data_IF_175951884144
#
_entry.id   IF_175951884144
#
_cell.length_a   1.000
_cell.length_b   1.000
_cell.length_c   1.000
_cell.angle_alpha   90.00
_cell.angle_beta   90.00
_cell.angle_gamma   90.00
#
_symmetry.space_group_name_H-M   'P 1'
#
loop_
_entity.id
_entity.type
_entity.pdbx_description
1 polymer ?
#
# COMPACT_ATOMS: atom_id res chain seq x y z
N UNK A 1 2.83 8.57 -21.10
CA UNK A 1 1.34 9.46 -21.47
C UNK A 1 0.29 8.71 -21.91
N UNK A 2 -0.68 8.35 -21.11
CA UNK A 2 -1.71 8.13 -21.16
C UNK A 2 -3.17 8.76 -22.07
N UNK A 3 -3.22 8.67 -23.34
CA UNK A 3 -4.10 9.58 -24.39
C UNK A 3 -5.22 8.88 -24.76
N UNK A 4 -6.31 9.75 -23.96
CA UNK A 4 -7.79 9.32 -24.20
C UNK A 4 -8.52 10.23 -24.36
N UNK A 5 -10.05 9.95 -24.64
CA UNK A 5 -11.15 10.52 -24.92
C UNK A 5 -12.03 10.70 -23.52
N UNK A 6 -12.85 11.79 -23.39
CA UNK A 6 -13.95 11.52 -22.24
C UNK A 6 -15.11 11.08 -22.86
N UNK A 7 -16.71 11.05 -22.44
CA UNK A 7 -17.46 10.79 -22.62
C UNK A 7 -18.11 11.79 -23.45
N UNK A 8 -17.29 12.67 -23.30
CA UNK A 8 -18.04 13.81 -24.45
C UNK A 8 -16.97 14.35 -25.60
N UNK A 9 -16.32 13.34 -25.92
CA UNK A 9 -15.38 13.08 -27.06
C UNK A 9 -13.96 14.58 -26.51
N UNK A 10 -14.04 14.92 -25.37
CA UNK A 10 -12.96 15.69 -25.29
C UNK A 10 -11.34 14.86 -24.46
N UNK A 11 -10.55 16.17 -24.83
CA UNK A 11 -9.25 15.01 -24.61
C UNK A 11 -8.95 14.93 -23.05
N UNK A 12 -8.70 13.48 -22.56
CA UNK A 12 -8.48 13.32 -21.19
C UNK A 12 -7.19 12.19 -21.13
N UNK A 13 -6.28 12.81 -20.74
CA UNK A 13 -4.67 12.67 -20.55
C UNK A 13 -4.04 12.81 -18.98
N UNK A 14 -3.40 11.54 -18.93
CA UNK A 14 -2.41 11.49 -17.70
C UNK A 14 -1.56 10.85 -17.97
N UNK A 15 -0.19 10.58 -17.13
CA UNK A 15 0.55 10.35 -16.83
C UNK A 15 0.46 9.19 -15.48
N UNK A 16 1.17 7.84 -16.04
CA UNK A 16 1.51 6.67 -15.46
C UNK A 16 3.01 6.12 -15.58
N UNK A 17 3.96 6.17 -14.64
CA UNK A 17 4.90 5.83 -14.94
C UNK A 17 6.30 4.85 -13.61
N UNK A 18 5.61 4.02 -12.95
CA UNK A 18 5.95 2.94 -11.96
C UNK A 18 6.55 2.27 -12.68
N UNK A 19 7.59 1.49 -12.46
CA UNK A 19 8.73 0.72 -13.39
C UNK A 19 9.82 1.15 -14.21
N UNK A 20 9.24 2.26 -15.35
CA UNK A 20 9.50 2.59 -15.88
C UNK A 20 9.46 3.99 -16.77
N UNK A 21 9.20 4.96 -17.48
CA UNK A 21 8.91 6.10 -18.51
C UNK A 21 9.10 7.23 -17.99
N UNK A 22 9.37 7.52 -16.25
CA UNK A 22 9.66 8.63 -16.02
C UNK A 22 10.88 9.48 -16.66
N UNK A 23 12.10 8.92 -17.05
CA UNK A 23 13.08 9.74 -17.72
C UNK A 23 12.18 9.92 -19.56
N UNK A 24 11.14 9.17 -19.83
CA UNK A 24 11.05 9.13 -21.09
C UNK A 24 9.89 11.04 -21.37
N UNK A 25 9.97 11.46 -20.20
CA UNK A 25 8.94 12.98 -20.43
C UNK A 25 9.69 14.03 -19.86
N UNK A 26 10.24 13.98 -19.09
CA UNK A 26 11.24 14.76 -18.12
C UNK A 26 12.18 14.42 -17.89
N UNK A 27 13.42 15.36 -17.50
CA UNK A 27 14.78 14.73 -17.14
C UNK A 27 15.46 14.57 -15.82
N UNK A 28 15.66 12.80 -15.69
CA UNK A 28 15.67 12.76 -14.24
C UNK A 28 16.62 11.38 -14.72
N UNK A 29 17.01 10.69 -13.58
CA UNK A 29 18.20 9.07 -13.61
C UNK A 29 16.66 8.30 -13.31
N UNK A 30 17.01 7.39 -14.07
CA UNK A 30 15.72 6.59 -14.34
C UNK A 30 15.61 5.25 -13.11
N UNK A 31 15.72 6.24 -12.05
CA UNK A 31 15.97 4.92 -10.80
C UNK A 31 15.52 5.23 -9.21
N UNK A 32 15.00 4.66 -8.81
CA UNK A 32 14.01 4.85 -7.47
C UNK A 32 14.73 5.98 -6.27
N UNK A 33 16.38 5.77 -6.16
CA UNK A 33 16.88 6.53 -5.70
C UNK A 33 16.94 8.20 -5.88
N UNK A 34 16.32 8.44 -6.84
CA UNK A 34 16.63 9.46 -7.47
C UNK A 34 14.69 10.70 -7.16
N UNK A 35 15.78 11.90 -6.02
CA UNK A 35 14.30 12.47 -5.53
C UNK A 35 14.60 14.09 -5.17
N UNK A 36 14.48 14.72 -5.89
CA UNK A 36 14.62 15.76 -5.99
C UNK A 36 14.07 16.46 -4.80
N UNK A 37 14.79 17.30 -3.74
CA UNK A 37 14.30 17.92 -2.36
C UNK A 37 12.78 18.89 -2.93
N UNK A 38 12.47 19.27 -4.32
CA UNK A 38 10.91 19.56 -4.01
C UNK A 38 10.89 20.58 -5.86
N UNK A 39 10.06 20.64 -6.48
CA UNK A 39 9.73 20.51 -7.88
C UNK A 39 8.84 21.29 -8.00
N UNK A 40 9.34 22.34 -9.16
CA UNK A 40 8.28 22.91 -10.12
C UNK A 40 8.08 23.00 -11.40
N UNK A 41 6.44 22.47 -10.95
CA UNK A 41 5.54 21.96 -13.00
C UNK A 41 5.32 22.96 -13.19
N UNK A 42 5.29 23.17 -14.30
CA UNK A 42 4.62 24.42 -15.22
C UNK A 42 4.12 23.63 -16.49
N UNK A 43 2.79 24.05 -16.50
CA UNK A 43 2.28 23.28 -17.72
C UNK A 43 1.40 24.72 -18.36
N UNK A 44 1.45 24.63 -19.84
CA UNK A 44 0.69 25.16 -20.59
C UNK A 44 0.05 24.02 -21.64
N UNK A 45 -1.65 24.67 -21.40
CA UNK A 45 -2.82 23.97 -22.23
C UNK A 45 -3.55 24.44 -22.45
N UNK A 46 -4.47 24.45 -23.92
CA UNK A 46 -5.48 24.92 -24.12
C UNK A 46 -6.73 26.21 -23.37
N UNK A 47 -6.38 27.37 -23.72
CA UNK A 47 -7.58 28.09 -22.55
C UNK A 47 -8.64 27.60 -22.02
N UNK A 48 -9.76 26.39 -22.62
CA UNK A 48 -10.70 25.53 -22.11
C UNK A 48 -10.42 24.53 -21.56
N UNK A 49 -9.39 23.77 -21.10
CA UNK A 49 -8.83 22.53 -20.42
C UNK A 49 -8.25 22.79 -19.24
N UNK A 50 -8.16 22.06 -18.16
CA UNK A 50 -7.32 22.39 -16.86
C UNK A 50 -6.36 21.55 -16.77
N UNK A 51 -5.00 21.68 -16.43
CA UNK A 51 -4.13 20.84 -15.97
C UNK A 51 -4.03 21.01 -14.55
N UNK A 52 -3.74 19.51 -13.45
CA UNK A 52 -4.01 18.98 -12.68
C UNK A 52 -2.21 18.80 -12.55
N UNK A 53 -1.51 18.72 -11.58
CA UNK A 53 -0.06 18.29 -11.21
C UNK A 53 0.13 18.09 -9.41
N UNK A 54 1.05 17.81 -9.04
CA UNK A 54 1.88 17.52 -7.84
C UNK A 54 2.22 18.61 -7.08
N UNK A 55 1.64 18.35 -5.87
CA UNK A 55 1.93 19.51 -4.84
C UNK A 55 1.06 20.52 -5.47
N UNK A 56 0.81 22.05 -5.01
CA UNK A 56 0.43 23.43 -4.81
C UNK A 56 0.16 23.96 -5.43
N UNK A 57 -0.45 24.15 -6.32
CA UNK A 57 -0.89 25.37 -7.46
C UNK A 57 -0.98 26.87 -6.78
N UNK A 58 0.47 27.25 -7.40
CA UNK A 58 0.75 28.74 -6.94
C UNK A 58 0.36 29.68 -7.33
N UNK A 59 0.52 29.68 -9.04
CA UNK A 59 -0.23 30.44 -9.82
C UNK A 59 -0.73 29.48 -11.33
N UNK A 60 -1.53 30.74 -11.82
CA UNK A 60 -2.44 30.37 -13.21
C UNK A 60 -2.81 31.47 -14.01
N UNK A 61 -1.95 31.93 -14.94
CA UNK A 61 -1.57 32.85 -16.06
C UNK A 61 -2.66 32.51 -17.20
N UNK A 62 -3.99 33.47 -17.71
CA UNK A 62 -4.54 32.92 -18.37
C UNK A 62 -4.38 33.92 -19.79
N UNK A 63 -4.72 33.42 -20.77
CA UNK A 63 -4.80 34.54 -22.49
C UNK A 63 -5.86 33.59 -22.22
N UNK A 64 -6.29 34.24 -23.70
CA UNK A 64 -7.35 34.02 -24.67
C UNK A 64 -7.30 32.79 -24.82
N UNK A 65 -5.54 32.18 -25.50
CA UNK A 65 -5.67 31.09 -26.55
C UNK A 65 -4.59 29.89 -25.20
N UNK A 66 -4.61 30.53 -24.02
CA UNK A 66 -3.47 29.33 -23.36
C UNK A 66 -3.69 29.81 -21.42
N UNK A 67 -4.07 28.66 -21.13
CA UNK A 67 -3.68 28.60 -19.64
C UNK A 67 -2.22 28.13 -19.26
N UNK A 68 -1.28 29.10 -18.51
CA UNK A 68 -0.39 27.95 -17.70
C UNK A 68 -0.60 28.05 -15.97
N UNK A 69 -0.78 26.99 -15.91
CA UNK A 69 -0.79 26.39 -14.56
C UNK A 69 0.83 26.15 -13.31
N UNK A 70 0.82 27.12 -12.63
CA UNK A 70 2.26 26.64 -11.88
C UNK A 70 2.28 26.18 -10.62
N UNK A 71 2.10 24.51 -10.54
CA UNK A 71 2.52 24.09 -9.86
C UNK A 71 4.00 23.75 -8.52
N UNK A 72 4.08 23.58 -7.31
CA UNK A 72 4.85 23.33 -6.72
C UNK A 72 4.99 22.44 -5.60
N UNK A 73 5.68 21.63 -5.40
CA UNK A 73 5.75 20.28 -4.40
C UNK A 73 7.24 20.55 -3.61
N UNK A 74 6.63 21.17 -2.79
CA UNK A 74 7.64 21.58 -1.55
C UNK A 74 8.12 20.25 -0.78
N UNK A 75 8.05 19.20 -0.42
CA UNK A 75 8.53 17.64 -0.32
C UNK A 75 9.15 17.28 -1.04
N UNK A 76 10.46 16.12 -1.11
CA UNK A 76 10.88 15.27 -1.79
C UNK A 76 9.78 14.42 -2.96
N UNK A 77 10.61 14.48 -3.79
CA UNK A 77 9.25 13.80 -4.97
C UNK A 77 10.02 12.39 -5.46
N UNK A 78 9.67 10.96 -5.63
CA UNK A 78 10.38 10.34 -6.59
C UNK A 78 10.27 10.62 -8.19
N UNK A 79 10.87 10.13 -8.59
CA UNK A 79 10.82 10.47 -10.52
C UNK A 79 9.95 10.05 -10.83
N UNK A 80 9.03 8.91 -10.76
CA UNK A 80 7.85 8.29 -11.41
C UNK A 80 6.32 8.87 -10.99
N UNK A 81 6.35 9.82 -9.68
CA UNK A 81 5.51 10.17 -8.69
C UNK A 81 4.93 11.83 -9.85
N UNK A 82 6.16 12.49 -10.32
CA UNK A 82 5.85 13.26 -11.06
C UNK A 82 4.92 13.18 -12.10
N UNK A 83 3.67 13.75 -11.98
CA UNK A 83 2.28 13.80 -13.06
C UNK A 83 2.20 15.03 -13.38
N UNK A 84 1.21 15.26 -14.64
CA UNK A 84 0.23 15.35 -15.44
C UNK A 84 -0.70 15.25 -15.94
N UNK A 85 -1.90 16.40 -15.60
CA UNK A 85 -3.16 15.31 -15.56
C UNK A 85 -3.62 16.77 -16.59
N UNK A 86 -4.63 16.31 -17.20
CA UNK A 86 -5.38 16.68 -18.18
C UNK A 86 -7.02 16.75 -18.82
N UNK A 87 -7.69 17.67 -18.25
CA UNK A 87 -8.91 17.24 -19.09
C UNK A 87 -9.98 18.47 -18.29
N UNK A 88 -10.97 18.13 -18.77
CA UNK A 88 -12.52 19.43 -18.41
C UNK A 88 -12.26 19.10 -16.84
N UNK A 89 -11.64 19.38 -16.17
CA UNK A 89 -12.01 18.98 -14.67
C UNK A 89 -12.96 19.72 -13.67
N UNK A 90 -14.17 19.71 -13.50
CA UNK A 90 -14.91 20.56 -12.14
C UNK A 90 -14.03 20.21 -10.46
N UNK A 91 -13.65 21.71 -9.88
CA UNK A 91 -13.09 21.40 -8.92
C UNK A 91 -13.94 21.14 -7.27
N UNK A 92 -13.96 19.93 -6.63
CA UNK A 92 -14.91 19.86 -5.21
C UNK A 92 -13.73 20.33 -4.24
N UNK A 93 -13.69 21.19 -3.67
CA UNK A 93 -13.18 21.91 -2.58
C UNK A 93 -13.90 20.65 -0.98
N UNK A 94 -13.40 20.17 -0.37
CA UNK A 94 -13.42 19.25 0.69
C UNK A 94 -12.37 19.46 1.93
N UNK A 95 -13.05 18.98 3.16
CA UNK A 95 -11.97 18.86 4.49
C UNK A 95 -12.01 17.94 5.12
N UNK A 96 -11.25 17.63 5.82
CA UNK A 96 -10.42 16.55 6.51
C UNK A 96 -10.26 16.84 7.27
N UNK A 97 -10.72 16.12 8.72
CA UNK A 97 -10.36 15.98 10.36
C UNK A 97 -9.02 14.92 9.83
N UNK A 98 -7.99 15.56 9.79
CA UNK A 98 -6.38 14.72 10.64
C UNK A 98 -6.16 15.09 11.70
N UNK A 99 -5.51 14.37 12.30
CA UNK A 99 -4.50 14.54 13.76
C UNK A 99 -4.14 15.89 13.97
N UNK A 100 -3.60 16.54 12.80
CA UNK A 100 -2.69 17.43 12.88
C UNK A 100 -3.66 18.81 12.87
N UNK A 101 -4.88 18.34 12.97
CA UNK A 101 -6.41 19.51 12.87
C UNK A 101 -7.21 19.15 11.22
N UNK A 102 -8.19 20.29 11.22
CA UNK A 102 -8.42 20.47 9.90
C UNK A 102 -8.02 20.57 8.72
N UNK A 103 -7.86 19.99 7.29
CA UNK A 103 -7.00 20.29 6.21
C UNK A 103 -8.03 20.74 5.19
N UNK A 104 -7.25 21.22 3.96
CA UNK A 104 -8.16 20.71 3.56
C UNK A 104 -7.75 19.83 2.25
N UNK A 105 -8.67 19.49 1.41
CA UNK A 105 -8.86 18.56 0.39
C UNK A 105 -9.49 19.31 -0.94
N UNK A 106 -8.70 18.51 -2.26
CA UNK A 106 -9.41 19.17 -3.52
C UNK A 106 -9.63 17.97 -4.07
N UNK A 107 -10.50 17.49 -4.97
CA UNK A 107 -10.99 16.91 -5.78
C UNK A 107 -11.23 16.95 -7.39
N UNK A 108 -10.27 16.59 -8.40
CA UNK A 108 -10.67 17.15 -9.52
C UNK A 108 -11.12 16.03 -10.40
N UNK A 109 -12.33 16.25 -10.85
CA UNK A 109 -13.19 15.00 -11.51
C UNK A 109 -13.68 15.55 -12.67
N UNK A 110 -14.13 14.93 -13.73
CA UNK A 110 -14.50 14.87 -15.28
C UNK A 110 -16.40 15.97 -15.13
N UNK A 111 -16.32 17.44 -15.27
CA UNK A 111 -17.40 18.07 -15.02
C UNK A 111 -18.81 17.35 -14.70
N UNK A 112 -19.03 16.51 -16.38
CA UNK A 112 -19.77 15.83 -15.59
C UNK A 112 -19.93 14.46 -14.40
N UNK A 113 -18.85 14.23 -13.95
CA UNK A 113 -19.08 13.54 -12.82
C UNK A 113 -19.10 14.13 -11.32
N UNK A 114 -19.47 15.27 -11.46
CA UNK A 114 -18.72 15.98 -9.70
C UNK A 114 -20.35 15.94 -8.86
N UNK A 115 -21.31 15.43 -9.46
CA UNK A 115 -22.40 14.53 -8.47
C UNK A 115 -21.79 13.34 -7.64
N UNK A 116 -21.33 12.32 -8.39
CA UNK A 116 -21.44 11.44 -8.12
C UNK A 116 -20.11 11.36 -7.44
N UNK A 117 -19.31 12.29 -7.88
CA UNK A 117 -17.49 11.84 -7.03
C UNK A 117 -17.87 12.46 -5.40
N UNK A 118 -18.78 13.50 -5.65
CA UNK A 118 -19.06 14.46 -4.25
C UNK A 118 -19.30 13.44 -3.11
N UNK A 119 -20.32 12.47 -3.71
CA UNK A 119 -20.87 11.50 -2.98
C UNK A 119 -19.75 10.56 -2.21
N UNK A 120 -19.28 10.27 -3.34
CA UNK A 120 -18.52 8.66 -3.55
C UNK A 120 -17.17 8.97 -2.69
N UNK A 121 -15.80 10.10 -2.86
CA UNK A 121 -15.36 10.71 -1.81
C UNK A 121 -15.38 11.06 -0.66
N UNK A 122 -16.38 11.05 -0.14
CA UNK A 122 -16.79 11.29 1.39
C UNK A 122 -16.06 10.35 2.10
N UNK A 123 -16.07 9.35 1.95
CA UNK A 123 -15.05 8.41 2.17
C UNK A 123 -13.87 8.17 2.22
N UNK A 124 -13.31 9.34 1.63
CA UNK A 124 -11.62 9.46 2.13
C UNK A 124 -11.37 10.17 3.09
N UNK A 125 -12.65 10.68 3.44
CA UNK A 125 -12.06 11.46 5.39
C UNK A 125 -12.58 10.43 6.42
N UNK A 126 -12.82 8.85 5.85
CA UNK A 126 -12.55 8.09 7.18
C UNK A 126 -11.55 7.26 6.67
N UNK A 127 -11.24 7.05 5.39
CA UNK A 127 -9.54 6.76 5.08
C UNK A 127 -8.64 6.90 5.63
N UNK A 128 -8.05 8.71 5.73
CA UNK A 128 -7.02 9.10 5.90
C UNK A 128 -7.46 9.48 7.42
N UNK A 129 -8.13 8.94 8.25
CA UNK A 129 -8.60 8.88 10.01
C UNK A 129 -8.14 7.49 10.02
N UNK A 130 -8.40 6.34 9.45
CA UNK A 130 -8.17 5.36 9.46
C UNK A 130 -6.32 4.79 9.31
N UNK A 131 -5.38 5.63 7.97
CA UNK A 131 -4.57 5.36 7.87
C UNK A 131 -3.60 6.30 8.70
N UNK A 132 -3.94 7.36 9.49
CA UNK A 132 -3.52 8.32 10.75
C UNK A 132 -3.35 7.72 11.61
N UNK A 133 -4.43 6.39 12.08
CA UNK A 133 -4.31 6.04 13.46
C UNK A 133 -3.57 4.89 13.44
N UNK A 134 -3.16 4.28 12.02
CA UNK A 134 -2.04 3.60 11.87
C UNK A 134 -1.04 3.44 11.84
N UNK A 135 -0.50 4.41 10.60
CA UNK A 135 0.25 4.94 10.28
C UNK A 135 1.36 6.20 10.48
N UNK A 136 0.70 7.26 11.41
CA UNK A 136 1.19 8.56 12.17
C UNK A 136 0.27 9.71 10.65
N UNK A 137 0.52 11.06 11.10
CA UNK A 137 0.43 12.44 10.60
C UNK A 137 0.68 12.33 8.83
N UNK A 138 -0.40 12.75 7.87
CA UNK A 138 -0.39 12.27 6.89
C UNK A 138 0.53 13.37 6.16
N UNK A 139 1.83 12.31 5.48
CA UNK A 139 2.97 13.85 5.74
C UNK A 139 3.06 14.87 4.54
N UNK A 140 2.46 15.19 3.94
CA UNK A 140 2.09 16.40 3.19
C UNK A 140 1.28 17.16 3.10
N UNK A 141 1.04 18.13 4.32
CA UNK A 141 -0.35 19.15 4.36
C UNK A 141 -0.09 20.34 3.25
N UNK A 142 1.05 20.62 3.21
CA UNK A 142 1.82 21.70 2.71
C UNK A 142 1.54 21.55 1.50
N UNK A 143 1.61 20.07 1.01
CA UNK A 143 1.54 20.03 -0.47
C UNK A 143 -0.30 19.49 -1.11
N UNK A 144 -0.82 19.61 -0.15
CA UNK A 144 -2.35 19.35 -0.09
C UNK A 144 -2.41 17.56 -0.12
N UNK A 145 -3.51 17.24 -0.12
CA UNK A 145 -4.53 15.78 -0.69
C UNK A 145 -5.26 16.14 -1.91
N UNK A 146 -5.16 15.78 -2.73
CA UNK A 146 -5.84 15.55 -4.19
C UNK A 146 -6.13 13.82 -4.28
N UNK A 147 -7.20 14.12 -5.13
CA UNK A 147 -7.98 12.86 -6.14
C UNK A 147 -8.11 13.68 -7.37
N UNK A 148 -7.88 12.79 -8.05
CA UNK A 148 -7.55 13.14 -9.77
C UNK A 148 -8.20 12.62 -10.60
N UNK A 149 -9.32 12.60 -11.07
CA UNK A 149 -9.84 11.62 -12.35
C UNK A 149 -8.70 11.83 -13.24
N UNK A 150 -8.55 10.01 -13.62
CA UNK A 150 -7.84 9.99 -14.49
C UNK A 150 -8.12 8.78 -15.46
N UNK A 151 -7.80 8.71 -16.63
CA UNK A 151 -7.82 7.76 -17.85
C UNK A 151 -7.50 6.46 -17.52
N UNK A 152 -6.98 5.94 -16.45
CA UNK A 152 -6.93 4.62 -15.69
C UNK A 152 -7.11 4.79 -14.40
N UNK A 153 -6.64 2.94 -14.18
CA UNK A 153 -7.65 2.45 -12.59
C UNK A 153 -6.62 3.51 -11.53
N UNK A 154 -5.59 3.96 -11.03
CA UNK A 154 -5.21 4.76 -10.16
C UNK A 154 -3.58 4.61 -10.40
N UNK A 155 -3.02 5.71 -9.45
CA UNK A 155 -2.03 5.58 -9.14
C UNK A 155 -1.63 6.24 -8.51
N UNK A 156 -0.34 6.36 -7.40
CA UNK A 156 -0.09 6.66 -6.08
C UNK A 156 0.54 8.12 -6.15
N UNK A 157 0.58 8.74 -7.16
CA UNK A 157 0.89 10.30 -7.63
C UNK A 157 1.35 11.42 -6.25
N UNK A 158 2.07 11.24 -5.62
CA UNK A 158 2.29 11.98 -4.26
C UNK A 158 1.55 13.29 -4.36
N UNK A 159 0.52 13.65 -3.66
CA UNK A 159 -0.43 15.11 -3.34
C UNK A 159 -0.94 15.02 -4.10
N UNK A 160 -0.81 14.14 -5.67
CA UNK A 160 -2.01 13.92 -7.05
C UNK A 160 -2.41 12.89 -7.08
N UNK A 161 -2.96 12.00 -6.39
CA UNK A 161 -3.48 10.56 -6.23
C UNK A 161 -4.55 10.60 -7.48
N UNK A 162 -4.48 9.57 -8.35
CA UNK A 162 -4.97 9.18 -9.83
C UNK A 162 -5.98 8.03 -8.98
N UNK A 163 -6.84 8.57 -9.88
CA UNK A 163 -8.23 8.05 -9.56
C UNK A 163 -9.14 7.45 -10.67
N UNK A 164 -9.35 6.34 -11.23
CA UNK A 164 -10.08 6.16 -12.70
C UNK A 164 -10.99 4.72 -12.53
N UNK A 165 -11.55 4.16 -11.06
CA UNK A 165 -12.28 3.48 -10.87
C UNK A 165 -13.63 3.63 -11.24
N UNK A 166 -14.58 4.76 -12.20
CA UNK A 166 -15.75 5.61 -12.46
C UNK A 166 -16.40 4.93 -11.20
N UNK A 167 -16.13 5.83 -10.01
CA UNK A 167 -16.63 5.73 -8.40
C UNK A 167 -17.70 4.35 -8.44
N UNK A 168 -17.28 2.91 -8.70
CA UNK A 168 -17.41 1.80 -8.06
C UNK A 168 -16.33 1.63 -7.08
N UNK A 169 -17.55 0.70 -5.76
CA UNK A 169 -16.94 0.00 -4.65
C UNK A 169 -16.24 -1.21 -4.92
N UNK A 170 -16.02 -1.48 -4.15
CA UNK A 170 -15.04 -2.68 -3.86
C UNK A 170 -16.03 -3.91 -4.38
N UNK A 171 -17.33 -3.95 -4.61
CA UNK A 171 -18.51 -4.75 -5.05
C UNK A 171 -19.55 -3.94 -5.73
N UNK A 172 -18.89 -3.45 -7.50
CA UNK A 172 -19.79 -2.94 -8.13
C UNK A 172 -20.59 -4.21 -8.88
N UNK A 173 -21.79 -4.69 -8.09
CA UNK A 173 -22.70 -6.26 -8.30
C UNK A 173 -23.02 -7.69 -8.25
N UNK A 174 -21.96 -7.69 -6.63
CA UNK A 174 -22.24 -8.42 -5.98
C UNK A 174 -22.81 -8.07 -4.80
N UNK A 175 -23.43 -8.07 -4.23
CA UNK A 175 -23.65 -7.80 -2.71
C UNK A 175 -21.93 -7.64 -1.29
N UNK A 176 -21.49 -6.78 -1.60
CA UNK A 176 -20.31 -6.04 -0.84
C UNK A 176 -20.48 -6.86 1.07
N UNK A 177 -19.90 -7.48 1.07
CA UNK A 177 -19.91 -8.09 2.66
C UNK A 177 -18.88 -6.65 3.19
N UNK A 178 -18.15 -6.26 2.77
CA UNK A 178 -17.53 -5.29 2.90
C UNK A 178 -17.76 -3.52 3.22
N UNK A 179 -19.26 -3.35 2.53
CA UNK A 179 -19.95 -2.23 3.09
C UNK A 179 -19.50 -0.88 1.32
N UNK A 180 -19.58 0.19 1.74
CA UNK A 180 -19.02 1.01 0.78
C UNK A 180 -17.86 1.37 0.78
N UNK A 181 -16.83 0.73 0.16
CA UNK A 181 -15.34 0.63 0.02
C UNK A 181 -14.80 0.81 -1.05
N UNK A 182 -13.84 1.95 -1.78
CA UNK A 182 -13.17 2.18 -2.87
C UNK A 182 -11.91 1.53 -2.65
N UNK A 183 -12.17 0.81 -2.86
CA UNK A 183 -10.26 0.58 -3.03
C UNK A 183 -9.06 0.69 -3.58
N UNK A 184 -9.29 1.21 -4.73
CA UNK A 184 -8.62 2.06 -5.66
C UNK A 184 -8.42 3.17 -4.58
N UNK A 185 -8.96 4.27 -4.16
CA UNK A 185 -8.73 5.57 -3.37
C UNK A 185 -8.22 5.14 -2.11
N UNK A 186 -8.22 4.16 -1.26
CA UNK A 186 -7.83 3.66 -0.07
C UNK A 186 -6.39 3.25 -0.72
N UNK A 187 -5.94 2.45 -1.29
CA UNK A 187 -5.05 1.91 -1.90
C UNK A 187 -3.78 3.04 -2.06
N UNK A 188 -4.52 3.88 -3.34
CA UNK A 188 -3.44 4.55 -3.78
C UNK A 188 -3.26 6.16 -2.58
N UNK A 189 -4.22 6.09 -1.85
CA UNK A 189 -3.95 7.16 -0.68
C UNK A 189 -2.92 6.16 0.25
N UNK A 190 -2.58 4.90 0.83
CA UNK A 190 -2.06 4.59 1.55
C UNK A 190 -0.60 4.38 0.68
N UNK A 191 0.11 4.81 -0.20
CA UNK A 191 1.25 4.96 -0.70
C UNK A 191 1.72 6.62 -0.23
N UNK A 192 0.87 7.24 0.10
CA UNK A 192 1.12 8.49 0.64
C UNK A 192 2.75 8.53 1.61
N UNK A 193 2.25 7.28 2.49
CA UNK A 193 2.96 6.78 3.51
C UNK A 193 4.02 6.11 3.10
N UNK A 194 3.85 4.90 2.10
CA UNK A 194 4.19 3.89 2.02
C UNK A 194 4.40 3.84 0.46
N UNK A 195 5.40 4.06 -0.23
CA UNK A 195 5.89 4.49 -1.50
C UNK A 195 6.29 5.97 -1.92
N UNK A 196 5.65 7.09 -0.52
CA UNK A 196 5.94 8.34 -1.31
C UNK A 196 6.67 9.16 -0.05
N UNK A 197 6.35 8.80 1.37
CA UNK A 197 7.41 8.89 2.72
C UNK A 197 8.32 7.80 2.61
N UNK A 198 7.96 7.10 2.19
CA UNK A 198 9.14 5.74 2.17
C UNK A 198 9.10 5.00 1.21
N UNK A 199 10.40 5.67 0.59
CA UNK A 199 10.91 4.86 -0.76
C UNK A 199 11.30 3.81 -1.27
N UNK A 200 10.83 2.73 -1.79
CA UNK A 200 11.54 1.67 -1.97
C UNK A 200 13.10 1.91 -2.68
N UNK A 201 14.13 1.33 -2.31
CA UNK A 201 15.80 1.66 -2.77
C UNK A 201 15.69 1.19 -4.39
N UNK A 202 15.14 0.25 -4.20
CA UNK A 202 15.13 -0.36 -5.98
C UNK A 202 13.90 -0.95 -6.01
N UNK A 203 13.34 -1.46 -7.67
CA UNK A 203 11.82 -1.75 -8.16
C UNK A 203 12.14 -3.22 -7.50
N UNK A 204 13.41 -4.09 -6.84
CA UNK A 204 13.03 -5.49 -6.04
C UNK A 204 12.51 -5.18 -4.85
N UNK A 205 12.72 -3.97 -4.16
CA UNK A 205 12.18 -4.08 -2.91
C UNK A 205 10.53 -3.27 -3.02
N UNK A 206 10.18 -3.40 -4.17
CA UNK A 206 8.63 -2.56 -4.49
C UNK A 206 7.74 -3.24 -3.56
N UNK A 207 7.97 -4.31 -2.72
CA UNK A 207 6.92 -4.93 -1.72
C UNK A 207 6.54 -4.08 -0.35
N UNK A 208 7.53 -3.20 -0.15
CA UNK A 208 7.51 -2.13 0.53
C UNK A 208 6.27 -1.08 -0.08
N UNK A 209 6.35 -0.85 -0.69
CA UNK A 209 4.64 -0.07 -1.25
C UNK A 209 4.01 -0.74 -1.42
N UNK A 210 3.42 -1.84 -2.33
CA UNK A 210 2.74 -2.94 -2.27
C UNK A 210 2.17 -3.51 -1.57
N UNK A 211 2.96 -4.24 -0.68
CA UNK A 211 2.49 -5.23 0.20
C UNK A 211 2.17 -4.18 1.36
N UNK A 212 2.41 -3.22 1.72
CA UNK A 212 1.89 -2.49 2.69
C UNK A 212 0.65 -1.63 2.03
N UNK A 213 0.57 -1.37 0.91
CA UNK A 213 -1.08 -0.64 0.17
C UNK A 213 -1.51 -1.50 0.37
N UNK A 214 -1.86 -3.07 -0.01
CA UNK A 214 -2.77 -3.70 0.06
C UNK A 214 -2.83 -4.50 1.36
N UNK A 215 -1.90 -4.57 2.85
CA UNK A 215 -2.24 -4.55 4.15
C UNK A 215 -2.98 -3.52 4.83
N UNK A 216 -3.03 -2.17 3.92
CA UNK A 216 -3.70 -1.14 4.72
C UNK A 216 -4.96 -1.13 4.52
N UNK A 217 -5.30 -1.79 3.20
CA UNK A 217 -6.84 -2.43 2.96
C UNK A 217 -7.02 -3.52 3.84
N UNK A 218 -6.51 -4.62 4.41
CA UNK A 218 -7.15 -5.15 5.59
C UNK A 218 -7.36 -4.70 7.07
N UNK A 219 -6.38 -3.37 7.01
CA UNK A 219 -6.22 -2.43 8.47
C UNK A 219 -7.52 -2.15 8.03
N UNK A 220 -8.10 -1.59 7.13
CA UNK A 220 -9.15 -0.70 7.04
C UNK A 220 -10.36 -1.30 7.56
N UNK A 221 -10.62 -2.28 6.63
CA UNK A 221 -11.63 -3.42 6.99
C UNK A 221 -11.55 -3.75 8.15
N UNK A 222 -10.53 -4.05 9.22
CA UNK A 222 -10.20 -4.37 10.79
C UNK A 222 -11.10 -3.15 11.34
N UNK A 223 -10.24 -1.50 10.97
CA UNK A 223 -11.03 -0.39 11.39
C UNK A 223 -12.54 -0.48 11.35
N UNK A 224 -13.37 -0.49 10.14
CA UNK A 224 -14.38 -0.31 9.98
C UNK A 224 -15.61 -1.35 10.39
N UNK A 225 -15.08 -2.70 10.44
CA UNK A 225 -16.03 -3.81 10.29
C UNK A 225 -15.49 -5.21 10.92
N UNK A 226 -14.07 -4.69 11.77
CA UNK A 226 -13.25 -5.23 12.82
C UNK A 226 -12.76 -6.62 12.08
N UNK A 227 -12.11 -7.18 13.38
CA UNK A 227 -11.28 -8.19 12.83
C UNK A 227 -11.09 -9.41 11.95
N UNK A 228 -12.58 -10.24 12.42
CA UNK A 228 -12.92 -11.04 11.79
C UNK A 228 -13.48 -10.94 10.26
N UNK A 229 -13.50 -9.54 10.03
CA UNK A 229 -13.84 -9.41 8.59
C UNK A 229 -12.84 -9.07 7.78
N UNK A 230 -11.56 -8.59 8.52
CA UNK A 230 -10.39 -8.29 8.09
C UNK A 230 -9.82 -9.89 7.24
N UNK A 231 -9.91 -10.36 8.30
CA UNK A 231 -9.30 -11.66 8.05
C UNK A 231 -9.97 -12.77 6.46
N UNK A 232 -10.90 -12.21 6.28
CA UNK A 232 -12.07 -12.90 5.83
C UNK A 232 -11.50 -11.99 4.73
N UNK A 233 -11.25 -10.88 4.38
CA UNK A 233 -10.73 -10.24 3.36
C UNK A 233 -9.04 -10.78 2.80
N UNK A 234 -8.25 -10.50 3.73
CA UNK A 234 -7.22 -11.07 3.50
C UNK A 234 -6.94 -13.15 2.88
N UNK A 235 -7.80 -13.37 3.66
CA UNK A 235 -8.02 -14.90 2.97
C UNK A 235 -8.83 -15.11 1.35
N UNK A 236 -9.23 -13.94 0.84
CA UNK A 236 -9.69 -14.33 -0.53
C UNK A 236 -8.71 -13.90 -1.13
N UNK A 237 -7.76 -13.02 -0.78
CA UNK A 237 -6.55 -12.35 -0.85
C UNK A 237 -5.12 -13.28 -1.38
N UNK A 238 -5.10 -14.35 -0.44
CA UNK A 238 -4.14 -15.66 -0.78
C UNK A 238 -4.43 -16.29 -2.14
N UNK A 239 -5.56 -16.61 -2.80
CA UNK A 239 -5.42 -16.69 -3.93
C UNK A 239 -5.04 -16.51 -5.17
N UNK A 240 -4.45 -15.30 -4.99
CA UNK A 240 -3.77 -14.75 -5.93
C UNK A 240 -1.93 -14.98 -6.30
N UNK A 241 -1.89 -15.08 -4.56
CA UNK A 241 -0.37 -15.44 -4.26
C UNK A 241 0.56 -16.65 -5.20
N UNK A 242 1.28 -16.97 -6.02
CA UNK A 242 1.73 -17.43 -7.06
C UNK A 242 3.21 -17.88 -6.58
N UNK A 243 3.97 -17.77 -6.26
CA UNK A 243 5.33 -18.28 -5.27
C UNK A 243 6.17 -18.92 -6.53
N UNK A 244 5.76 -18.16 -7.15
CA UNK A 244 6.76 -18.43 -8.63
C UNK A 244 8.35 -18.39 -8.33
N UNK A 245 8.55 -17.05 -7.70
CA UNK A 245 10.00 -16.43 -7.33
C UNK A 245 10.18 -15.71 -6.25
N UNK A 246 11.33 -15.24 -5.70
CA UNK A 246 11.17 -14.74 -4.48
C UNK A 246 10.57 -13.38 -4.74
N UNK A 247 10.40 -12.90 -3.64
CA UNK A 247 9.74 -11.20 -3.97
C UNK A 247 10.74 -10.12 -3.88
N UNK A 248 12.03 -10.13 -3.54
CA UNK A 248 12.95 -9.43 -3.53
C UNK A 248 13.85 -10.40 -4.50
N UNK A 249 14.38 -9.80 -5.32
CA UNK A 249 15.30 -10.24 -6.48
C UNK A 249 16.70 -9.68 -6.56
N UNK A 250 17.50 -9.72 -7.34
CA UNK A 250 18.50 -8.54 -7.84
C UNK A 250 18.36 -7.26 -8.18
N UNK A 251 18.83 -6.64 -7.25
CA UNK A 251 18.81 -5.12 -7.61
C UNK A 251 19.86 -4.55 -8.30
N UNK A 252 19.74 -3.38 -8.81
CA UNK A 252 20.37 -2.93 -10.06
C UNK A 252 20.42 -3.89 -11.45
N UNK A 253 19.11 -4.18 -11.23
CA UNK A 253 18.84 -5.08 -12.16
C UNK A 253 17.52 -4.30 -12.98
N UNK A 254 16.73 -4.95 -14.09
CA UNK A 254 15.24 -4.79 -14.34
C UNK A 254 14.60 -5.67 -13.44
N UNK A 255 14.69 -5.95 -12.46
CA UNK A 255 13.55 -6.90 -11.66
C UNK A 255 12.74 -5.78 -10.86
N UNK A 256 11.10 -5.94 -10.88
CA UNK A 256 10.20 -5.66 -10.44
C UNK A 256 9.56 -7.04 -9.69
N UNK A 257 9.54 -6.60 -8.64
CA UNK A 257 8.55 -7.76 -7.67
C UNK A 257 7.27 -8.30 -7.55
N UNK A 258 6.38 -7.49 -8.59
CA UNK A 258 4.94 -7.25 -8.86
C UNK A 258 4.31 -8.50 -8.56
N UNK A 259 4.86 -9.56 -8.99
CA UNK A 259 3.38 -10.96 -8.97
C UNK A 259 2.90 -11.34 -7.83
N UNK A 260 3.93 -11.14 -6.48
CA UNK A 260 3.98 -11.64 -4.97
C UNK A 260 4.25 -10.24 -3.93
N UNK A 261 4.32 -9.23 -4.90
CA UNK A 261 4.59 -8.42 -3.93
C UNK A 261 3.45 -7.91 -3.11
N UNK A 262 2.35 -7.28 -3.68
CA UNK A 262 0.71 -7.63 -3.36
C UNK A 262 0.49 -8.03 -1.76
N UNK A 263 -0.11 -9.45 -2.49
CA UNK A 263 -0.99 -10.08 -1.78
C UNK A 263 -0.07 -10.96 -1.09
N UNK A 264 0.74 -11.24 -1.06
CA UNK A 264 1.86 -12.08 0.01
C UNK A 264 2.54 -11.08 0.62
N UNK A 265 3.38 -9.77 0.43
CA UNK A 265 3.51 -9.19 1.18
C UNK A 265 2.72 -8.47 1.83
N UNK A 266 1.11 -8.22 1.96
CA UNK A 266 0.55 -7.88 3.26
C UNK A 266 -0.30 -9.45 3.94
N UNK A 267 0.23 -10.66 3.42
CA UNK A 267 0.28 -11.80 4.29
C UNK A 267 1.48 -12.00 4.82
N UNK A 268 2.76 -11.67 4.59
CA UNK A 268 3.78 -11.56 5.82
C UNK A 268 4.12 -10.57 6.41
N UNK A 269 3.15 -9.44 6.66
CA UNK A 269 2.90 -8.51 7.69
C UNK A 269 2.11 -8.90 8.78
N UNK A 270 0.90 -9.67 8.21
CA UNK A 270 -0.01 -10.19 8.80
C UNK A 270 1.05 -11.37 9.51
N UNK A 271 1.24 -12.27 9.34
CA UNK A 271 1.88 -13.25 10.10
C UNK A 271 3.53 -13.21 10.83
N UNK A 272 4.07 -11.35 10.47
CA UNK A 272 4.48 -10.72 11.37
C UNK A 272 3.98 -10.34 12.46
N UNK A 273 2.46 -9.94 12.55
CA UNK A 273 1.67 -9.84 13.57
C UNK A 273 0.98 -10.84 14.47
N UNK A 274 0.80 -11.52 14.04
CA UNK A 274 0.48 -12.72 14.42
C UNK A 274 1.79 -13.60 15.12
N UNK A 275 3.61 -13.51 14.64
CA UNK A 275 4.43 -14.14 15.28
C UNK A 275 5.13 -13.06 16.36
N UNK A 276 4.18 -11.67 16.35
CA UNK A 276 4.60 -10.64 17.44
C UNK A 276 3.96 -10.93 18.67
N UNK A 277 2.60 -11.34 18.44
CA UNK A 277 1.52 -11.62 19.54
C UNK A 277 1.12 -10.73 20.27
N UNK A 278 1.20 -9.33 19.68
CA UNK A 278 0.97 -7.86 20.55
C UNK A 278 0.87 -6.78 19.43
N UNK A 279 -0.60 -6.60 19.85
CA UNK A 279 -0.52 -5.45 18.69
C UNK A 279 0.26 -4.11 18.82
N UNK A 280 0.36 -3.69 20.36
CA UNK A 280 1.00 -2.63 20.42
C UNK A 280 2.52 -1.89 20.07
N UNK A 281 2.96 -3.53 19.83
CA UNK A 281 4.23 -3.54 19.26
C UNK A 281 4.35 -3.62 18.18
N UNK A 282 3.37 -4.22 17.02
CA UNK A 282 3.46 -3.85 16.02
C UNK A 282 2.63 -2.73 15.15
N UNK A 283 1.75 -2.47 15.65
CA UNK A 283 1.77 -0.92 15.83
C UNK A 283 2.13 0.71 16.02
N UNK A 284 2.95 -0.41 16.81
CA UNK A 284 4.33 0.37 17.39
C UNK A 284 5.35 1.03 16.06
N UNK A 285 5.68 -0.74 15.71
CA UNK A 285 6.64 -0.71 14.41
C UNK A 285 6.09 0.34 13.11
N UNK A 286 4.73 -0.04 12.84
CA UNK A 286 4.63 0.67 11.68
C UNK A 286 4.71 2.17 11.75
N UNK A 287 3.92 2.84 13.05
CA UNK A 287 4.26 4.16 13.09
C UNK A 287 5.67 4.61 13.31
N UNK A 288 6.40 4.13 14.22
CA UNK A 288 7.51 4.25 14.52
C UNK A 288 8.69 4.28 13.06
N UNK A 289 8.27 3.28 12.81
CA UNK A 289 9.26 3.38 11.19
C UNK A 289 8.77 4.52 10.44
N UNK A 290 7.57 4.94 10.14
CA UNK A 290 7.09 6.14 9.04
C UNK A 290 7.29 7.59 10.07
N UNK A 291 8.17 7.05 11.63
CA UNK A 291 8.45 8.57 11.83
C UNK A 291 10.25 8.47 11.56
N UNK A 292 10.76 7.04 11.81
CA UNK A 292 12.08 7.51 11.89
C UNK A 292 13.20 7.32 10.42
N UNK A 293 12.22 6.93 9.64
CA UNK A 293 12.71 7.34 7.88
C UNK A 293 11.55 8.29 7.48
N UNK A 294 10.92 9.01 7.74
CA UNK A 294 10.64 9.79 6.72
C UNK A 294 10.88 10.59 5.92
N UNK A 295 11.05 10.68 4.73
CA UNK A 295 11.28 11.29 3.74
C UNK A 295 12.53 10.47 3.34
N UNK A 296 12.32 9.48 3.45
CA UNK A 296 13.51 8.53 3.06
C UNK A 296 13.71 7.43 2.09
N UNK A 297 14.43 6.59 1.58
CA UNK A 297 14.98 5.73 0.27
C UNK A 297 15.19 4.74 1.62
N UNK A 298 14.93 3.33 1.34
CA UNK A 298 15.13 2.46 2.35
C UNK A 298 15.00 0.57 1.74
N UNK A 299 15.48 0.05 1.97
CA UNK A 299 15.50 -1.39 1.80
C UNK A 299 15.08 -1.95 2.65
N UNK A 300 14.75 -3.66 2.06
CA UNK A 300 13.89 -4.45 3.18
C UNK A 300 15.11 -4.68 4.11
N UNK A 301 16.58 -5.06 4.30
CA UNK A 301 17.39 -4.75 4.92
C UNK A 301 17.01 -3.85 5.90
N UNK A 302 17.01 -2.20 6.24
CA UNK A 302 16.30 -1.38 6.83
C UNK A 302 15.18 -1.68 7.68
N UNK A 303 14.10 -2.13 7.14
CA UNK A 303 12.67 -2.76 7.98
C UNK A 303 13.60 -3.50 8.94
N UNK A 304 13.98 -4.75 8.77
CA UNK A 304 14.58 -5.67 8.83
C UNK A 304 15.13 -5.62 10.30
N UNK A 305 16.19 -4.41 10.27
CA UNK A 305 16.86 -3.96 11.11
C UNK A 305 16.08 -3.42 12.34
N UNK A 306 15.25 -2.34 11.59
CA UNK A 306 14.58 -1.64 12.60
C UNK A 306 13.60 -2.55 13.65
N UNK A 307 12.80 -3.11 12.70
CA UNK A 307 11.91 -4.90 13.97
C UNK A 307 12.88 -5.32 15.06
N UNK A 308 14.10 -6.10 14.47
CA UNK A 308 15.15 -6.15 15.28
C UNK A 308 15.70 -5.11 16.56
N UNK A 309 15.69 -4.18 16.49
CA UNK A 309 16.15 -3.05 17.34
C UNK A 309 14.96 -2.73 18.23
N UNK A 310 13.66 -3.03 17.59
CA UNK A 310 12.67 -2.76 18.32
C UNK A 310 12.21 -3.60 19.37
N UNK A 311 12.13 -4.58 18.72
CA UNK A 311 11.62 -6.02 19.51
C UNK A 311 12.72 -6.90 20.26
N UNK A 312 14.24 -6.38 20.09
CA UNK A 312 15.50 -6.97 20.59
C UNK A 312 15.22 -8.65 20.22
N UNK A 313 14.93 -8.53 19.18
CA UNK A 313 15.10 -10.11 18.49
C UNK A 313 14.84 -10.19 17.16
N UNK A 314 16.10 -11.47 16.47
CA UNK A 314 16.46 -11.86 15.46
C UNK A 314 15.03 -11.67 14.72
N UNK A 315 14.44 -11.40 13.51
CA UNK A 315 13.78 -11.53 12.66
C UNK A 315 14.46 -11.46 10.82
N UNK A 316 15.66 -11.56 11.19
CA UNK A 316 16.31 -11.85 10.07
C UNK A 316 15.92 -13.55 8.90
N UNK A 317 15.85 -14.16 9.51
CA UNK A 317 15.69 -15.76 9.38
C UNK A 317 14.22 -16.14 8.70
N UNK A 318 13.06 -14.74 9.63
CA UNK A 318 11.68 -15.14 8.96
C UNK A 318 11.47 -14.10 8.06
N UNK A 319 12.47 -13.29 7.39
CA UNK A 319 11.86 -12.07 6.37
C UNK A 319 13.02 -13.10 5.05
N UNK A 320 14.26 -13.91 5.18
CA UNK A 320 14.76 -14.79 4.28
C UNK A 320 13.82 -15.85 3.91
N UNK A 321 13.05 -15.98 4.59
CA UNK A 321 12.31 -17.71 4.21
C UNK A 321 11.03 -16.97 3.33
N UNK A 322 10.78 -15.83 3.68
CA UNK A 322 8.92 -15.11 2.88
C UNK A 322 9.55 -14.10 1.95
N UNK A 323 10.92 -13.44 1.61
CA UNK A 323 10.87 -12.21 1.29
C UNK A 323 12.23 -12.61 0.12
N UNK A 324 12.77 -13.42 0.77
CA UNK A 324 13.86 -13.63 -0.57
C UNK A 324 14.57 -15.65 -0.80
N UNK A 325 12.96 -16.13 -0.48
CA UNK A 325 12.71 -17.63 -0.76
C UNK A 325 11.25 -17.54 -1.07
N UNK A 326 11.23 -18.29 -2.73
CA UNK A 326 9.68 -18.41 -3.27
C UNK A 326 9.13 -19.71 -2.22
N UNK A 327 9.22 -20.58 -1.39
CA UNK A 327 9.00 -21.32 -0.38
C UNK A 327 8.31 -21.11 0.54
N UNK A 328 6.97 -21.71 0.24
CA UNK A 328 6.35 -20.87 2.30
C UNK A 328 7.04 -22.15 2.53
N UNK A 329 6.77 -21.58 4.71
CA UNK A 329 6.73 -23.18 5.05
C UNK A 329 5.66 -24.27 5.21
N UNK A 330 5.81 -25.22 5.06
CA UNK A 330 5.29 -26.15 5.80
C UNK A 330 4.83 -26.99 6.78
N UNK A 331 4.03 -26.95 7.11
CA UNK A 331 3.63 -27.41 8.79
C UNK A 331 2.98 -29.18 8.35
N UNK A 332 3.68 -29.70 9.00
CA UNK A 332 3.73 -31.58 8.98
C UNK A 332 3.31 -31.54 10.33
N UNK A 333 2.35 -32.21 10.17
CA UNK A 333 1.74 -32.80 11.76
C UNK A 333 0.77 -33.78 11.83
N UNK A 334 0.79 -34.81 12.77
CA UNK A 334 0.23 -36.20 13.18
C UNK A 334 -0.43 -36.13 14.24
N UNK A 335 -1.91 -36.89 14.66
CA UNK A 335 -2.25 -37.49 15.86
C UNK A 335 -2.09 -38.77 16.33
N UNK A 336 -1.73 -38.87 17.52
CA UNK A 336 -1.93 -40.58 17.45
C UNK A 336 -1.70 -40.41 19.07
N UNK A 337 -2.98 -40.96 19.33
CA UNK A 337 -3.22 -41.66 21.11
C UNK A 337 -3.16 -39.60 21.49
N UNK A 338 -2.66 -39.53 22.60
CA UNK A 338 -2.54 -38.54 23.89
C UNK A 338 -1.45 -37.26 23.23
N UNK A 339 -0.83 -37.70 21.59
CA UNK A 339 0.43 -36.94 21.35
C UNK A 339 0.28 -36.43 19.72
N UNK A 340 0.55 -34.80 20.12
CA UNK A 340 0.35 -34.00 18.65
C UNK A 340 1.93 -33.92 18.44
N UNK A 341 2.45 -34.75 17.05
CA UNK A 341 3.61 -35.17 16.40
C UNK A 341 3.82 -33.12 15.22
N UNK A 342 5.16 -32.83 15.10
CA UNK A 342 4.53 -31.34 14.73
C UNK A 342 5.95 -31.33 13.88
N UNK A 343 6.18 -30.78 12.91
CA UNK A 343 7.69 -30.30 12.07
C UNK A 343 7.34 -29.36 11.04
N UNK A 344 8.24 -28.30 10.94
CA UNK A 344 8.29 -27.77 9.29
C UNK A 344 9.09 -28.43 8.44
N UNK A 345 8.81 -28.47 7.06
CA UNK A 345 9.55 -28.79 6.20
C UNK A 345 9.32 -27.69 4.92
N UNK A 346 10.30 -27.71 4.04
CA UNK A 346 10.59 -26.86 3.03
C UNK A 346 11.33 -25.20 3.21
N UNK A 347 11.62 -25.05 4.66
CA UNK A 347 12.47 -24.55 5.44
C UNK A 347 14.01 -23.94 5.34
N UNK A 348 13.83 -22.87 4.90
CA UNK A 348 15.80 -22.52 5.20
C UNK A 348 16.67 -22.91 6.65
N UNK A 349 17.69 -23.55 6.79
CA UNK A 349 18.12 -23.55 7.65
C UNK A 349 17.66 -22.88 9.25
N UNK A 350 17.88 -21.83 9.35
CA UNK A 350 17.57 -20.76 10.15
C UNK A 350 16.24 -20.11 10.74
N UNK A 351 15.71 -20.62 9.71
CA UNK A 351 14.02 -20.31 9.36
C UNK A 351 13.39 -21.10 11.36
N UNK A 352 13.14 -20.17 12.29
CA UNK A 352 12.23 -20.24 13.00
C UNK A 352 11.01 -19.46 13.39
N UNK A 353 9.56 -20.10 13.41
CA UNK A 353 8.20 -19.03 13.92
C UNK A 353 7.19 -19.99 14.16
N UNK A 354 7.30 -19.26 15.46
CA UNK A 354 6.05 -19.87 16.65
C UNK A 354 4.51 -19.99 15.34
N UNK A 355 4.15 -20.62 15.90
CA UNK A 355 2.40 -20.80 15.57
C UNK A 355 1.64 -21.43 16.24
N UNK A 356 0.35 -21.04 16.42
CA UNK A 356 -0.93 -20.98 17.32
C UNK A 356 -1.85 -22.16 16.67
N UNK A 357 -1.92 -23.18 17.68
CA UNK A 357 -2.99 -24.06 17.50
C UNK A 357 -4.01 -24.21 18.28
N UNK A 358 -5.42 -24.70 18.06
CA UNK A 358 -6.84 -25.06 18.93
C UNK A 358 -6.64 -26.47 18.83
N UNK A 359 -6.37 -26.56 20.65
CA UNK A 359 -6.24 -27.79 20.99
C UNK A 359 -7.72 -28.54 21.94
N UNK A 360 -8.88 -28.67 21.54
CA UNK A 360 -9.86 -29.21 21.97
C UNK A 360 -10.03 -27.21 22.63
N UNK A 361 -10.45 -26.20 21.20
CA UNK A 361 -10.55 -24.71 21.70
C UNK A 361 -9.53 -24.30 22.84
N UNK A 362 -8.75 -24.99 23.10
CA UNK A 362 -7.87 -24.06 23.85
C UNK A 362 -6.59 -23.48 23.00
N UNK A 363 -6.18 -22.36 22.90
CA UNK A 363 -4.78 -21.77 22.03
C UNK A 363 -3.31 -22.84 22.95
N UNK A 364 -2.24 -22.72 21.87
CA UNK A 364 -1.39 -23.76 22.20
C UNK A 364 -0.31 -23.47 21.31
N UNK A 365 0.51 -22.00 21.15
CA UNK A 365 1.99 -21.81 20.41
C UNK A 365 2.72 -23.27 20.40
N UNK A 366 2.64 -23.37 19.63
CA UNK A 366 3.97 -24.42 19.04
C UNK A 366 4.73 -23.50 18.69
N UNK A 367 6.15 -24.25 18.64
CA UNK A 367 7.77 -23.90 18.24
C UNK A 367 7.73 -25.08 16.82
N UNK A 368 7.44 -25.10 15.66
CA UNK A 368 8.15 -25.90 15.33
C UNK A 368 9.52 -26.17 14.72
N UNK A 369 10.08 -26.78 14.58
CA UNK A 369 11.61 -27.11 14.09
C UNK A 369 11.56 -27.84 12.36
N UNK A 370 12.78 -27.92 11.56
CA UNK A 370 13.09 -29.20 11.28
C UNK A 370 12.87 -30.62 11.63
N UNK A 371 13.10 -30.88 12.95
CA UNK A 371 12.64 -32.19 14.01
C UNK A 371 11.54 -32.35 14.10
N UNK A 372 11.35 -33.48 14.14
CA UNK A 372 9.88 -33.66 14.81
C UNK A 372 10.06 -33.82 16.10
N UNK A 373 8.75 -32.94 16.70
CA UNK A 373 8.67 -32.44 18.13
C UNK A 373 7.19 -32.95 18.37
N UNK A 374 6.71 -33.12 20.20
CA UNK A 374 5.93 -33.88 20.43
C UNK A 374 5.24 -33.08 21.88
N UNK A 375 4.17 -32.63 21.32
CA UNK A 375 3.16 -32.42 22.42
C UNK A 375 2.38 -33.36 23.21
N UNK A 376 1.89 -33.36 24.08
CA UNK A 376 1.12 -34.36 24.99
C UNK A 376 -0.31 -33.63 24.84
N UNK A 377 -1.48 -33.88 24.51
CA UNK A 377 -2.63 -33.82 24.30
C UNK A 377 -3.61 -34.99 25.18
N UNK A 378 -4.93 -33.92 25.26
CA UNK A 378 -5.70 -35.30 26.12
C UNK A 378 -6.33 -35.96 25.23
N UNK A 379 -6.91 -37.22 25.41
CA UNK A 379 -7.27 -38.61 24.60
C UNK A 379 -8.20 -38.08 23.82
N UNK A 380 -8.10 -38.41 22.31
CA UNK A 380 -9.24 -37.93 21.19
C UNK A 380 -9.50 -36.56 21.01
N UNK A 381 -7.92 -35.06 21.49
CA UNK A 381 -8.29 -34.04 21.34
C UNK A 381 -8.56 -33.82 19.78
N UNK A 382 -9.30 -32.45 19.66
CA UNK A 382 -9.18 -32.18 18.06
C UNK A 382 -8.14 -30.95 17.98
N UNK A 383 -7.44 -30.97 16.90
CA UNK A 383 -6.13 -30.15 16.58
C UNK A 383 -6.46 -29.06 15.51
N UNK A 384 -6.96 -27.90 15.60
CA UNK A 384 -7.14 -26.89 14.29
C UNK A 384 -6.07 -26.13 14.51
N UNK A 385 -5.56 -25.98 12.96
CA UNK A 385 -4.67 -24.83 12.95
C UNK A 385 -5.16 -23.60 12.84
N UNK A 386 -4.38 -22.35 13.26
CA UNK A 386 -4.99 -21.22 12.98
C UNK A 386 -4.79 -20.67 12.15
N UNK A 387 -5.47 -19.92 11.05
CA UNK A 387 -4.91 -18.56 10.43
C UNK A 387 -4.17 -17.56 9.95
#
# INVERSE_FOLDING_TARGET
>A
FVWKTDKAGRDFIGVACEGDGASLWWPNKDHPTEEPDSMAINVTVPSDIMCVANGKLRETIKTDVKTTYKWFVSNPINNYNVSVNIANYAVINDTIHSVTGIQPAQYYVLDYNEDVAREHFKEARYMMRSLEKFFGPFPWWEDGYKLVETPYLGMEHQSAIAYGNDFKTYDSGVRSIYGYIDYITLHETAHEWWGNNITACDGADVWLHEGFGMYTEVLYVEDRLGYPMSIHYLLERRKGIANRRAIVGPRDEYYWGFEDAYNKGAWILHTLRSVLDDDAIFFGILKGFQQEFSSQIVCTEDLVEYINNVTGQDYKPFFDQYIFDRRPPTLEYSLSNDKLFYRYTGILPEFSMPINVLVNKNEVRLQPTTVTQTLTIPDYATVQIMD
#
